data_IF_415836725873
#
_entry.id   IF_415836725873
#
_cell.length_a   1.000
_cell.length_b   1.000
_cell.length_c   1.000
_cell.angle_alpha   90.00
_cell.angle_beta   90.00
_cell.angle_gamma   90.00
#
_symmetry.space_group_name_H-M   'P 1'
#
loop_
_entity.id
_entity.type
_entity.pdbx_description
1 polymer ?
#
# COMPACT_ATOMS: atom_id res chain seq x y z
N UNK A 1 -14.68 4.08 -33.48
CA UNK A 1 -13.75 3.30 -33.98
C UNK A 1 -13.71 2.14 -33.78
N UNK A 2 -13.48 1.35 -34.48
CA UNK A 2 -13.82 -0.31 -34.91
C UNK A 2 -12.17 -0.97 -33.74
N UNK A 3 -12.71 -2.33 -33.32
CA UNK A 3 -12.00 -2.52 -32.50
C UNK A 3 -12.19 -4.37 -32.27
N UNK A 4 -10.89 -4.90 -32.45
CA UNK A 4 -10.76 -6.88 -32.39
C UNK A 4 -10.23 -7.02 -30.79
N UNK A 5 -10.03 -8.31 -30.29
CA UNK A 5 -9.65 -8.76 -29.07
C UNK A 5 -9.53 -10.50 -29.59
N UNK A 6 -7.84 -10.11 -29.88
CA UNK A 6 -7.56 -11.80 -30.31
C UNK A 6 -5.76 -12.19 -28.96
N UNK A 7 -6.03 -13.18 -28.70
CA UNK A 7 -4.74 -13.53 -28.05
C UNK A 7 -3.53 -13.54 -29.23
N UNK A 8 -1.85 -13.42 -28.61
CA UNK A 8 -1.42 -13.27 -29.34
C UNK A 8 -0.06 -13.70 -28.75
N UNK A 9 1.10 -14.39 -28.88
CA UNK A 9 1.99 -14.90 -27.97
C UNK A 9 3.18 -14.30 -28.21
N UNK A 10 4.25 -14.35 -27.07
CA UNK A 10 5.71 -14.10 -26.55
C UNK A 10 6.01 -13.49 -28.09
N UNK A 11 6.37 -14.49 -28.89
CA UNK A 11 6.74 -14.91 -29.86
C UNK A 11 6.60 -14.17 -31.18
N UNK A 12 4.85 -13.43 -30.85
CA UNK A 12 4.62 -12.66 -32.03
C UNK A 12 5.17 -10.79 -31.77
N UNK A 13 4.80 -10.60 -30.26
CA UNK A 13 5.78 -9.55 -30.00
C UNK A 13 7.07 -9.28 -30.15
N UNK A 14 7.61 -10.56 -30.64
CA UNK A 14 9.35 -10.49 -30.08
C UNK A 14 9.54 -10.10 -31.83
N UNK A 15 8.61 -11.14 -32.81
CA UNK A 15 9.34 -10.74 -34.18
C UNK A 15 8.37 -9.67 -34.51
N UNK A 16 7.42 -8.69 -34.06
CA UNK A 16 6.87 -7.52 -34.68
C UNK A 16 8.28 -6.81 -33.86
N UNK A 17 8.61 -6.79 -33.01
CA UNK A 17 9.22 -5.64 -32.37
C UNK A 17 10.89 -5.90 -33.12
N UNK A 18 11.36 -6.94 -33.82
CA UNK A 18 12.62 -6.98 -34.25
C UNK A 18 11.87 -6.80 -35.49
N UNK A 19 11.30 -6.99 -36.21
CA UNK A 19 11.14 -6.25 -37.94
C UNK A 19 10.39 -4.86 -37.88
N UNK A 20 10.56 -4.03 -36.67
CA UNK A 20 10.26 -2.64 -36.44
C UNK A 20 8.78 -1.90 -36.77
N UNK A 21 7.85 -3.17 -36.65
CA UNK A 21 6.40 -3.09 -36.71
C UNK A 21 5.62 -2.94 -35.50
N UNK A 22 6.46 -3.31 -33.94
CA UNK A 22 5.81 -2.83 -33.09
C UNK A 22 6.81 -1.71 -32.45
N UNK A 23 6.02 -0.45 -32.13
CA UNK A 23 6.44 0.41 -31.35
C UNK A 23 5.76 0.35 -30.13
N UNK A 24 6.49 0.37 -29.15
CA UNK A 24 6.55 0.52 -27.43
C UNK A 24 6.53 1.98 -26.80
N UNK A 25 6.67 3.24 -27.42
CA UNK A 25 6.57 4.51 -27.01
C UNK A 25 5.52 5.59 -28.23
N UNK A 26 4.59 5.31 -27.78
CA UNK A 26 3.65 6.62 -28.61
C UNK A 26 4.01 7.45 -28.02
N UNK A 27 4.21 8.95 -29.14
CA UNK A 27 4.84 10.32 -28.27
C UNK A 27 4.01 10.93 -27.30
N UNK A 28 3.14 10.48 -26.58
CA UNK A 28 2.53 10.71 -25.31
C UNK A 28 2.43 10.11 -24.27
N UNK A 29 3.54 8.84 -24.19
CA UNK A 29 3.58 8.32 -22.85
C UNK A 29 5.49 8.81 -22.19
N UNK A 30 5.17 8.63 -20.52
CA UNK A 30 5.96 8.81 -20.06
C UNK A 30 6.90 7.69 -19.80
N UNK A 31 8.28 7.98 -19.29
CA UNK A 31 9.51 7.46 -19.08
C UNK A 31 8.95 5.53 -18.32
N UNK A 32 9.57 4.99 -18.00
CA UNK A 32 9.33 3.77 -17.48
C UNK A 32 9.41 3.89 -15.81
N UNK A 33 8.42 3.41 -15.29
CA UNK A 33 8.05 3.23 -14.05
C UNK A 33 8.30 2.18 -13.20
N UNK A 34 8.20 0.98 -13.41
CA UNK A 34 8.11 -0.27 -12.56
C UNK A 34 9.27 -0.09 -12.33
N UNK A 35 9.45 -0.80 -10.98
CA UNK A 35 10.16 -1.56 -9.89
C UNK A 35 10.55 -2.93 -10.47
N UNK A 36 11.88 -3.40 -10.00
CA UNK A 36 12.29 -4.51 -10.28
C UNK A 36 11.28 -5.69 -9.47
N UNK A 37 10.49 -5.40 -8.70
CA UNK A 37 9.68 -6.15 -8.25
C UNK A 37 8.58 -6.60 -8.66
N UNK A 38 7.88 -5.43 -9.71
CA UNK A 38 6.78 -5.32 -10.18
C UNK A 38 7.32 -6.31 -11.68
N UNK A 39 8.64 -6.21 -12.30
CA UNK A 39 9.41 -6.48 -13.63
C UNK A 39 9.27 -8.20 -12.97
N UNK A 40 9.57 -8.67 -11.93
CA UNK A 40 9.95 -10.04 -11.38
C UNK A 40 8.74 -10.67 -11.26
N UNK A 41 7.52 -9.80 -10.85
CA UNK A 41 6.45 -10.66 -10.69
C UNK A 41 5.45 -10.99 -11.58
N UNK A 42 5.74 -9.59 -12.81
CA UNK A 42 5.00 -10.50 -14.16
C UNK A 42 5.86 -11.23 -14.56
N UNK A 43 7.06 -11.77 -14.82
CA UNK A 43 7.68 -12.56 -15.48
C UNK A 43 7.30 -13.96 -14.94
N UNK A 44 7.24 -13.99 -13.60
CA UNK A 44 6.97 -15.83 -12.36
C UNK A 44 5.36 -15.65 -12.78
N UNK A 45 4.46 -14.53 -12.83
CA UNK A 45 3.14 -15.06 -13.55
C UNK A 45 2.65 -15.60 -14.98
N UNK A 46 3.80 -14.99 -15.32
CA UNK A 46 4.03 -15.83 -17.06
C UNK A 46 4.15 -16.82 -16.88
N UNK A 47 5.35 -17.37 -16.36
CA UNK A 47 6.23 -18.85 -16.18
C UNK A 47 5.18 -19.43 -15.44
N UNK A 48 3.84 -19.33 -14.81
CA UNK A 48 3.28 -19.66 -13.92
C UNK A 48 2.04 -20.08 -14.35
N UNK A 49 2.11 -19.65 -16.11
CA UNK A 49 0.54 -19.82 -16.72
C UNK A 49 -0.37 -18.98 -15.97
N UNK A 50 -0.05 -17.82 -15.52
CA UNK A 50 -1.25 -17.07 -15.05
C UNK A 50 -1.43 -15.68 -15.68
N UNK A 51 -3.19 -15.75 -15.89
CA UNK A 51 -3.51 -14.80 -16.68
C UNK A 51 -2.71 -13.03 -16.29
N UNK A 52 -2.29 -12.65 -17.09
CA UNK A 52 -2.10 -11.06 -17.27
C UNK A 52 -3.11 -9.86 -17.64
N UNK A 53 -3.13 -8.40 -17.33
CA UNK A 53 -4.06 -7.53 -18.20
C UNK A 53 -3.59 -7.77 -19.67
N UNK A 54 -5.07 -6.99 -20.37
CA UNK A 54 -4.84 -7.77 -21.99
C UNK A 54 -3.98 -5.87 -22.20
N UNK A 55 -3.50 -6.23 -23.34
CA UNK A 55 -3.02 -5.01 -24.12
C UNK A 55 -3.56 -4.50 -24.94
N UNK A 56 -3.59 -3.08 -25.21
CA UNK A 56 -4.06 -2.00 -26.18
C UNK A 56 -3.00 -1.49 -27.16
N UNK A 57 -3.45 -2.30 -28.39
CA UNK A 57 -2.97 -1.64 -29.78
C UNK A 57 -3.38 -0.86 -30.98
N UNK A 58 -2.74 -0.23 -30.47
CA UNK A 58 -3.37 0.91 -32.40
C UNK A 58 -2.29 0.23 -33.22
N UNK A 59 -3.61 -0.04 -34.71
CA UNK A 59 -3.42 -0.64 -35.62
C UNK A 59 -3.49 0.48 -36.37
N UNK A 60 -2.11 0.68 -37.54
CA UNK A 60 -2.16 1.50 -38.58
C UNK A 60 -1.83 1.05 -40.10
N UNK A 61 -2.09 1.50 -41.20
CA UNK A 61 -1.30 0.50 -42.14
C UNK A 61 0.07 1.57 -42.97
N UNK A 62 0.95 1.22 -43.34
CA UNK A 62 2.03 2.13 -43.93
C UNK A 62 1.77 2.43 -44.92
N UNK A 63 2.12 3.04 -46.18
CA UNK A 63 1.90 3.46 -47.93
C UNK A 63 1.97 2.16 -48.52
N UNK A 64 2.99 0.89 -48.56
CA UNK A 64 3.00 -0.36 -48.94
C UNK A 64 2.05 -1.37 -48.33
N UNK A 65 1.04 -0.74 -47.51
CA UNK A 65 0.01 -1.85 -46.89
C UNK A 65 0.49 -2.57 -45.63
N UNK A 66 1.35 -2.36 -45.62
CA UNK A 66 2.37 -2.89 -44.47
C UNK A 66 1.62 -2.83 -42.90
N UNK A 67 0.83 -2.99 -42.07
CA UNK A 67 0.25 -2.98 -40.65
C UNK A 67 1.61 -2.65 -39.54
N UNK A 68 1.66 -1.58 -38.83
CA UNK A 68 2.36 -1.23 -37.72
C UNK A 68 1.46 -0.97 -36.79
N UNK A 69 1.70 -1.51 -35.78
CA UNK A 69 1.29 -1.77 -34.20
C UNK A 69 1.99 -0.88 -33.27
N UNK A 70 1.10 0.24 -32.78
CA UNK A 70 1.28 1.03 -31.76
C UNK A 70 1.11 1.10 -30.32
N UNK A 71 1.73 0.25 -29.01
CA UNK A 71 1.15 -0.08 -27.75
C UNK A 71 0.50 1.27 -27.08
N UNK A 72 -0.59 1.42 -27.01
CA UNK A 72 -1.01 2.34 -26.19
C UNK A 72 -1.42 1.90 -24.75
N UNK A 73 -1.93 1.00 -24.46
CA UNK A 73 -1.43 0.26 -23.13
C UNK A 73 -1.07 -0.49 -22.60
N UNK A 74 -0.40 -1.30 -21.53
CA UNK A 74 0.45 -2.15 -21.41
C UNK A 74 2.28 -2.29 -22.38
N UNK A 75 2.65 -0.88 -22.32
CA UNK A 75 3.82 -0.67 -22.44
C UNK A 75 4.64 -1.12 -21.69
N UNK A 76 4.64 -1.10 -20.15
CA UNK A 76 5.51 -1.46 -19.24
C UNK A 76 5.69 -3.26 -19.26
N UNK A 77 4.13 -3.60 -19.45
CA UNK A 77 4.57 -4.94 -19.45
C UNK A 77 5.12 -6.05 -20.76
N UNK A 78 4.89 -4.71 -21.69
CA UNK A 78 5.73 -5.69 -23.01
C UNK A 78 7.20 -5.41 -23.10
N UNK A 79 7.40 -4.48 -22.67
CA UNK A 79 8.94 -4.13 -22.34
C UNK A 79 9.57 -4.32 -21.86
N UNK A 80 9.07 -5.28 -20.38
CA UNK A 80 9.81 -5.91 -19.35
C UNK A 80 9.88 -7.65 -20.09
N UNK A 81 8.66 -8.13 -20.62
CA UNK A 81 8.91 -9.34 -21.66
C UNK A 81 9.79 -9.39 -22.40
N UNK A 82 10.52 -8.63 -23.42
CA UNK A 82 11.06 -8.23 -24.33
C UNK A 82 12.38 -7.91 -23.60
N UNK A 83 12.92 -7.42 -22.61
CA UNK A 83 13.73 -7.34 -21.89
C UNK A 83 14.38 -8.36 -21.05
N UNK A 84 13.41 -8.98 -21.04
CA UNK A 84 13.57 -10.60 -20.08
C UNK A 84 14.48 -11.48 -20.95
N UNK A 85 14.20 -11.20 -22.66
CA UNK A 85 14.55 -12.13 -23.21
C UNK A 85 15.71 -11.97 -23.74
N UNK A 86 16.37 -10.50 -23.91
CA UNK A 86 17.60 -9.85 -24.29
C UNK A 86 17.19 -8.99 -25.55
N UNK A 87 15.73 -8.64 -25.72
CA UNK A 87 15.81 -8.23 -27.03
C UNK A 87 15.48 -6.70 -27.15
N UNK A 88 16.83 -6.26 -27.34
CA UNK A 88 16.38 -4.31 -27.63
C UNK A 88 16.83 -4.04 -28.92
N UNK A 89 16.24 -2.94 -29.21
CA UNK A 89 16.28 -1.93 -30.39
C UNK A 89 17.21 -0.50 -30.27
N UNK A 90 18.22 -0.71 -30.84
CA UNK A 90 19.45 0.70 -30.73
C UNK A 90 18.52 1.93 -30.75
N UNK A 91 17.32 2.13 -31.25
CA UNK A 91 16.97 3.40 -30.70
C UNK A 91 16.36 3.33 -29.58
N UNK A 92 16.49 2.38 -28.68
CA UNK A 92 15.33 2.55 -27.16
C UNK A 92 16.39 2.61 -26.10
N UNK A 93 18.24 2.95 -26.54
CA UNK A 93 19.23 2.87 -26.07
C UNK A 93 19.57 4.13 -24.78
N UNK A 94 18.14 5.20 -24.44
CA UNK A 94 17.86 6.02 -23.75
C UNK A 94 18.24 4.97 -22.10
N UNK A 95 18.19 3.93 -22.23
CA UNK A 95 17.82 3.04 -21.00
C UNK A 95 19.15 2.72 -20.68
N UNK A 96 20.33 3.14 -19.62
CA UNK A 96 21.33 2.99 -19.41
C UNK A 96 20.79 1.31 -18.61
N UNK A 97 22.07 0.31 -18.67
CA UNK A 97 22.13 -0.66 -18.74
C UNK A 97 21.09 -1.64 -19.14
N UNK A 98 21.24 -2.22 -20.47
CA UNK A 98 20.47 -3.41 -20.91
C UNK A 98 20.93 -4.44 -20.50
N UNK A 99 20.89 -4.81 -19.11
CA UNK A 99 21.47 -5.90 -19.26
C UNK A 99 19.83 -6.89 -18.98
N UNK A 100 20.23 -7.82 -19.07
CA UNK A 100 19.15 -8.82 -18.65
C UNK A 100 18.65 -9.33 -17.36
N UNK A 101 18.22 -8.64 -16.82
CA UNK A 101 17.59 -8.88 -15.35
C UNK A 101 16.67 -9.98 -14.86
N UNK A 102 17.52 -10.60 -13.88
CA UNK A 102 17.33 -11.39 -12.95
C UNK A 102 15.86 -11.51 -12.18
N UNK A 103 15.43 -12.13 -11.74
CA UNK A 103 14.00 -12.17 -10.43
C UNK A 103 14.59 -12.43 -9.52
N UNK A 104 15.19 -11.30 -8.97
CA UNK A 104 16.06 -11.02 -7.58
C UNK A 104 14.53 -10.76 -6.60
N UNK A 105 13.65 -10.20 -7.22
CA UNK A 105 12.43 -9.52 -6.01
C UNK A 105 11.42 -10.33 -5.79
N UNK A 106 11.59 -11.83 -5.95
CA UNK A 106 10.81 -12.78 -5.86
C UNK A 106 10.78 -13.36 -4.54
N UNK A 107 9.72 -13.68 -4.19
CA UNK A 107 9.75 -14.61 -2.79
C UNK A 107 10.81 -15.51 -2.54
N UNK A 108 11.51 -15.91 -1.25
CA UNK A 108 12.67 -17.03 -1.20
C UNK A 108 11.95 -18.18 -1.73
N UNK A 109 10.68 -18.60 -1.14
CA UNK A 109 10.05 -19.64 -2.18
C UNK A 109 9.59 -20.36 -3.23
N UNK A 110 10.51 -19.14 -4.01
CA UNK A 110 9.86 -18.91 -5.59
C UNK A 110 10.94 -19.96 -6.35
N UNK A 111 10.29 -20.44 -7.12
CA UNK A 111 11.42 -21.65 -8.05
C UNK A 111 12.20 -21.01 -8.95
N UNK A 112 11.51 -19.25 -9.30
CA UNK A 112 12.06 -18.61 -10.49
C UNK A 112 13.06 -18.03 -9.92
N UNK A 113 13.24 -17.81 -7.86
CA UNK A 113 13.97 -16.47 -8.31
C UNK A 113 15.19 -16.69 -8.29
N UNK A 114 15.84 -15.41 -8.25
CA UNK A 114 17.61 -15.00 -8.83
C UNK A 114 17.47 -15.42 -10.87
N UNK A 115 16.75 -15.99 -11.26
CA UNK A 115 16.82 -16.70 -12.24
C UNK A 115 16.42 -15.68 -13.42
N UNK A 116 17.96 -15.81 -14.49
CA UNK A 116 17.61 -15.27 -15.62
C UNK A 116 17.07 -15.87 -16.72
N UNK A 117 16.69 -15.46 -17.93
CA UNK A 117 16.11 -16.05 -18.80
C UNK A 117 17.16 -17.02 -19.48
N UNK A 118 18.45 -17.46 -19.71
CA UNK A 118 19.43 -17.99 -19.41
C UNK A 118 19.20 -19.55 -19.16
N UNK A 119 18.64 -18.85 -17.66
CA UNK A 119 18.72 -19.92 -16.58
C UNK A 119 17.79 -21.10 -16.28
N UNK A 120 16.59 -20.49 -17.55
CA UNK A 120 15.39 -21.04 -17.83
C UNK A 120 15.60 -22.53 -18.36
N UNK A 121 14.78 -23.50 -18.56
CA UNK A 121 15.15 -24.72 -18.86
C UNK A 121 14.08 -24.51 -20.08
N UNK A 122 14.90 -25.76 -21.71
CA UNK A 122 13.89 -25.78 -22.71
C UNK A 122 12.84 -25.37 -22.97
N UNK A 123 11.84 -26.19 -21.44
CA UNK A 123 10.11 -26.30 -21.58
C UNK A 123 9.88 -25.20 -21.15
N UNK A 124 10.70 -24.65 -20.20
CA UNK A 124 9.94 -23.19 -19.79
C UNK A 124 10.12 -21.81 -20.43
N UNK A 125 11.28 -22.21 -21.40
CA UNK A 125 11.50 -21.11 -22.68
C UNK A 125 10.42 -21.59 -23.72
N UNK A 126 9.88 -22.65 -23.61
CA UNK A 126 8.95 -22.40 -24.73
C UNK A 126 7.92 -22.53 -24.10
N UNK A 127 7.43 -23.07 -23.03
CA UNK A 127 6.18 -22.34 -22.28
C UNK A 127 5.76 -20.54 -22.34
N UNK A 128 6.71 -20.06 -21.75
CA UNK A 128 7.03 -18.60 -21.87
C UNK A 128 7.13 -18.00 -23.44
N UNK A 129 7.51 -18.66 -24.81
CA UNK A 129 7.22 -18.15 -26.24
C UNK A 129 5.71 -18.67 -26.51
N UNK A 130 5.69 -19.22 -25.72
CA UNK A 130 3.53 -19.62 -26.35
C UNK A 130 2.70 -18.59 -25.38
N UNK A 131 3.02 -18.50 -24.23
CA UNK A 131 2.36 -17.91 -23.30
C UNK A 131 1.59 -16.49 -24.07
N UNK A 132 0.26 -16.69 -23.82
CA UNK A 132 -1.08 -15.60 -25.26
C UNK A 132 -1.38 -14.65 -23.92
N UNK A 133 -1.16 -13.67 -24.61
CA UNK A 133 -1.34 -11.79 -24.00
C UNK A 133 -2.84 -11.68 -24.49
N UNK A 134 -3.60 -10.99 -24.11
CA UNK A 134 -4.99 -10.47 -24.66
C UNK A 134 -4.86 -9.25 -25.28
N UNK A 135 -4.41 -9.39 -26.82
CA UNK A 135 -4.79 -7.95 -27.36
C UNK A 135 -6.08 -7.70 -27.97
N UNK A 136 -5.93 -6.10 -27.48
CA UNK A 136 -7.10 -5.36 -27.80
C UNK A 136 -6.88 -4.73 -29.01
N UNK A 137 -6.96 -4.78 -30.33
CA UNK A 137 -6.47 -3.93 -31.53
C UNK A 137 -7.74 -2.89 -31.79
N UNK A 138 -6.85 -2.06 -31.85
CA UNK A 138 -7.99 -0.80 -32.24
C UNK A 138 -7.10 0.12 -33.58
N UNK A 139 -8.18 0.10 -34.56
CA UNK A 139 -8.05 0.40 -35.89
C UNK A 139 -8.56 2.05 -36.02
N UNK A 140 -7.78 2.76 -35.73
CA UNK A 140 -7.71 3.59 -36.09
C UNK A 140 -6.63 4.82 -36.15
N UNK A 141 -6.26 5.60 -37.53
CA UNK A 141 -5.30 6.66 -37.84
C UNK A 141 -5.22 7.54 -37.18
N UNK A 142 -6.13 8.28 -36.03
CA UNK A 142 -6.40 9.55 -35.38
C UNK A 142 -5.72 9.11 -34.18
N UNK A 143 -4.86 9.25 -33.73
CA UNK A 143 -3.77 10.05 -32.27
C UNK A 143 -4.60 10.57 -31.29
N UNK A 144 -5.38 11.14 -31.31
CA UNK A 144 -6.46 12.21 -30.86
C UNK A 144 -7.04 11.30 -30.08
N UNK A 145 -7.94 10.36 -31.38
CA UNK A 145 -9.24 9.56 -30.72
C UNK A 145 -8.85 8.63 -30.16
N UNK A 146 -7.54 8.16 -30.68
CA UNK A 146 -6.63 6.77 -29.19
C UNK A 146 -5.94 7.25 -27.85
N UNK A 147 -5.69 8.67 -28.05
CA UNK A 147 -4.69 9.05 -26.65
C UNK A 147 -6.46 9.25 -25.74
N UNK A 148 -7.38 9.51 -26.45
CA UNK A 148 -8.92 9.92 -25.36
C UNK A 148 -9.25 8.08 -24.96
N UNK A 149 -9.33 7.42 -25.87
CA UNK A 149 -9.54 6.10 -25.69
C UNK A 149 -8.44 5.82 -23.90
N UNK A 150 -7.34 6.20 -24.26
CA UNK A 150 -6.11 5.84 -23.47
C UNK A 150 -6.41 6.48 -22.11
N UNK A 151 -7.24 8.06 -22.32
CA UNK A 151 -7.34 8.48 -20.99
C UNK A 151 -8.80 7.99 -20.01
N UNK A 152 -9.57 7.28 -21.05
CA UNK A 152 -10.22 6.89 -20.58
C UNK A 152 -10.17 5.50 -19.57
N UNK A 153 -9.39 4.45 -20.24
CA UNK A 153 -8.92 3.30 -20.12
C UNK A 153 -8.49 3.76 -18.32
N UNK A 154 -7.57 4.73 -18.21
CA UNK A 154 -6.96 5.27 -17.10
C UNK A 154 -7.69 5.64 -16.51
N UNK A 155 -9.01 6.31 -16.55
CA UNK A 155 -9.48 6.90 -15.93
C UNK A 155 -10.88 5.84 -14.76
N UNK A 156 -10.80 4.70 -15.69
CA UNK A 156 -11.64 3.67 -14.96
C UNK A 156 -10.82 2.52 -14.09
N UNK A 157 -9.26 2.79 -14.03
CA UNK A 157 -8.73 1.65 -13.58
C UNK A 157 -8.51 2.71 -12.25
N UNK A 158 -8.71 2.21 -11.36
CA UNK A 158 -8.78 2.86 -9.75
C UNK A 158 -7.74 1.91 -9.42
N UNK A 159 -6.07 2.28 -9.57
CA UNK A 159 -4.99 1.50 -8.64
C UNK A 159 -5.70 0.60 -7.06
N UNK A 160 -5.37 -0.68 -6.99
CA UNK A 160 -5.44 -0.80 -5.68
C UNK A 160 -4.45 0.12 -4.66
N UNK A 161 -5.30 0.27 -3.17
CA UNK A 161 -4.90 0.22 -2.21
C UNK A 161 -3.72 -0.22 -1.47
N UNK A 162 -2.83 -0.07 -1.00
CA UNK A 162 -1.93 -1.31 -0.32
C UNK A 162 -3.21 -2.45 0.72
N UNK A 163 -3.96 -1.28 1.19
CA UNK A 163 -4.93 -2.54 1.72
C UNK A 163 -5.36 -3.80 1.44
N UNK A 164 -6.24 -2.90 0.52
CA UNK A 164 -7.10 -3.50 -0.73
C UNK A 164 -6.38 -5.09 -1.26
N UNK A 165 -4.72 -5.10 -1.57
CA UNK A 165 -4.37 -5.84 -1.80
C UNK A 165 -3.88 -6.80 -0.53
N UNK A 166 -3.56 -6.40 0.38
CA UNK A 166 -3.44 -7.00 1.73
C UNK A 166 -4.63 -8.26 1.67
N UNK A 167 -5.51 -7.54 1.89
CA UNK A 167 -7.13 -8.18 1.97
C UNK A 167 -7.13 -9.35 0.84
N UNK A 168 -6.55 -8.81 -0.25
CA UNK A 168 -6.83 -9.62 -1.35
C UNK A 168 -5.95 -11.14 -1.39
N UNK A 169 -4.91 -11.07 -0.63
CA UNK A 169 -3.64 -12.04 -0.19
C UNK A 169 -3.83 -12.95 0.43
N UNK A 170 -3.56 -12.21 1.59
CA UNK A 170 -3.62 -12.68 2.85
C UNK A 170 -4.73 -13.33 4.00
N UNK A 171 -4.82 -13.95 4.63
CA UNK A 171 -6.06 -14.39 5.25
C UNK A 171 -5.54 -15.70 6.66
N UNK A 172 -4.46 -15.21 6.99
CA UNK A 172 -4.01 -15.74 8.75
C UNK A 172 -4.54 -14.46 9.35
N UNK A 173 -3.97 -15.19 10.31
CA UNK A 173 -4.65 -15.14 11.90
C UNK A 173 -4.47 -13.13 12.21
N UNK A 174 -3.21 -12.60 11.71
CA UNK A 174 -3.37 -11.39 11.88
C UNK A 174 -4.56 -10.62 10.99
N UNK A 175 -4.07 -11.06 9.69
CA UNK A 175 -5.40 -9.90 8.62
C UNK A 175 -7.04 -10.30 9.68
N UNK A 176 -7.12 -11.79 9.97
CA UNK A 176 -8.54 -11.91 10.28
C UNK A 176 -8.64 -10.72 11.80
N UNK A 177 -7.79 -10.84 12.51
CA UNK A 177 -7.91 -10.37 13.52
C UNK A 177 -8.23 -8.52 13.53
N UNK A 178 -7.66 -8.27 12.64
CA UNK A 178 -7.57 -6.79 11.93
C UNK A 178 -8.67 -6.44 11.68
N UNK A 179 -9.38 -7.54 10.66
CA UNK A 179 -10.41 -7.49 10.36
C UNK A 179 -11.90 -7.67 11.08
N UNK A 180 -11.95 -8.09 12.00
CA UNK A 180 -12.69 -8.40 13.13
C UNK A 180 -13.13 -6.98 14.23
N UNK A 181 -11.65 -6.56 14.11
CA UNK A 181 -11.27 -5.46 14.78
C UNK A 181 -12.09 -4.23 14.36
N UNK A 182 -12.18 -3.79 12.71
CA UNK A 182 -12.65 -2.99 12.10
C UNK A 182 -14.27 -2.71 11.91
N UNK A 183 -14.51 -3.62 12.14
CA UNK A 183 -16.20 -4.28 12.25
C UNK A 183 -16.98 -3.34 13.44
N UNK A 184 -16.09 -2.99 14.09
CA UNK A 184 -16.58 -1.92 15.00
C UNK A 184 -17.47 -0.67 14.93
N UNK A 185 -18.75 -0.41 14.39
CA UNK A 185 -19.27 1.05 14.21
C UNK A 185 -18.26 2.15 14.57
N UNK A 186 -17.94 1.93 15.67
CA UNK A 186 -17.35 3.23 16.78
C UNK A 186 -16.47 3.65 15.95
N UNK A 187 -15.30 3.39 15.07
CA UNK A 187 -14.92 4.10 14.17
C UNK A 187 -15.52 4.80 13.15
N UNK A 188 -16.66 4.32 12.68
CA UNK A 188 -17.68 5.16 11.53
C UNK A 188 -18.08 6.27 12.04
N UNK A 189 -18.84 6.13 13.44
CA UNK A 189 -19.66 6.94 14.44
C UNK A 189 -18.54 8.17 14.54
N UNK A 190 -17.56 7.79 14.80
CA UNK A 190 -16.86 8.69 15.93
C UNK A 190 -15.63 9.46 14.91
N UNK A 191 -16.10 8.92 12.96
CA UNK A 191 -15.88 10.06 12.13
C UNK A 191 -13.82 9.60 12.30
N UNK A 192 -13.48 8.79 13.14
CA UNK A 192 -11.97 8.43 12.96
C UNK A 192 -11.31 7.97 11.86
N UNK A 193 -11.89 7.18 10.86
CA UNK A 193 -12.54 6.52 9.83
C UNK A 193 -13.34 7.30 9.14
N UNK A 194 -13.14 8.00 7.69
CA UNK A 194 -14.13 8.65 7.25
C UNK A 194 -15.11 7.38 6.11
N UNK A 195 -16.07 7.11 5.87
CA UNK A 195 -16.97 6.36 4.87
C UNK A 195 -16.15 6.12 3.73
N UNK A 196 -15.88 7.04 3.16
CA UNK A 196 -15.00 6.92 2.01
C UNK A 196 -13.62 5.91 2.03
N UNK A 197 -13.23 6.36 3.06
CA UNK A 197 -12.03 5.49 3.45
C UNK A 197 -12.55 4.34 3.85
N UNK A 198 -13.48 4.27 4.64
CA UNK A 198 -13.67 3.00 4.96
C UNK A 198 -13.78 1.43 3.63
N UNK A 199 -14.61 2.44 2.31
CA UNK A 199 -14.76 2.02 1.48
C UNK A 199 -13.52 1.57 0.41
N UNK A 200 -12.32 1.53 1.30
CA UNK A 200 -11.02 1.51 0.85
C UNK A 200 -10.00 0.88 1.86
N UNK A 201 -10.78 0.16 2.81
CA UNK A 201 -10.10 -0.81 3.58
C UNK A 201 -9.34 -0.19 4.78
N UNK A 202 -9.36 1.08 4.84
CA UNK A 202 -8.72 1.87 5.96
C UNK A 202 -8.78 1.80 7.13
N UNK A 203 -9.92 1.45 7.70
CA UNK A 203 -10.27 0.62 8.59
C UNK A 203 -9.78 -0.43 9.30
N UNK A 204 -9.08 -1.09 8.26
CA UNK A 204 -8.36 -2.49 8.83
C UNK A 204 -7.02 -2.25 8.54
N UNK A 205 -6.49 -1.36 8.11
CA UNK A 205 -5.11 -0.78 7.72
C UNK A 205 -4.68 -0.14 8.88
N UNK A 206 -5.81 0.71 10.09
CA UNK A 206 -5.80 1.19 11.14
C UNK A 206 -5.51 0.11 12.30
N UNK A 207 -6.51 -0.65 12.22
CA UNK A 207 -6.31 -1.34 13.15
C UNK A 207 -5.39 -2.44 13.09
N UNK A 208 -4.44 -2.75 12.21
CA UNK A 208 -3.05 -3.35 11.72
C UNK A 208 -2.29 -2.74 12.36
N UNK A 209 -2.33 -1.55 12.14
CA UNK A 209 -1.00 -0.01 12.93
C UNK A 209 -1.32 -0.08 14.01
N UNK A 210 -2.60 -0.15 14.99
CA UNK A 210 -2.88 -0.03 16.83
C UNK A 210 -2.16 -1.39 16.68
N UNK A 211 -2.83 -2.64 16.24
CA UNK A 211 -2.13 -3.67 16.95
C UNK A 211 -0.68 -4.07 16.72
N UNK A 212 0.21 -3.65 16.05
CA UNK A 212 1.79 -3.08 16.09
C UNK A 212 2.05 -2.15 16.91
N UNK A 213 1.47 -1.07 17.56
CA UNK A 213 1.28 0.22 18.28
C UNK A 213 1.67 -0.90 19.61
N UNK A 214 0.60 -1.84 19.44
CA UNK A 214 0.67 -2.28 20.99
C UNK A 214 1.55 -3.52 21.31
N UNK A 215 2.08 -4.25 20.49
CA UNK A 215 2.87 -5.46 20.42
C UNK A 215 4.43 -4.73 20.42
N UNK A 216 4.90 -3.43 20.31
CA UNK A 216 6.18 -3.23 19.76
C UNK A 216 6.25 -1.33 20.46
N UNK A 217 5.40 -1.31 20.85
CA UNK A 217 5.16 0.49 21.20
C UNK A 217 5.35 1.09 19.93
N UNK A 218 5.61 2.34 19.99
CA UNK A 218 4.87 3.47 18.80
C UNK A 218 6.24 2.73 17.63
N UNK A 219 5.67 2.72 16.26
CA UNK A 219 6.30 2.07 14.85
C UNK A 219 6.06 2.75 14.03
N UNK A 220 6.87 3.14 12.62
CA UNK A 220 6.59 3.62 11.66
C UNK A 220 5.18 3.19 10.76
N UNK A 221 4.87 3.90 10.50
CA UNK A 221 3.14 3.92 9.68
C UNK A 221 3.42 3.67 8.16
N UNK A 222 4.52 2.93 7.78
CA UNK A 222 4.74 2.63 6.44
C UNK A 222 3.91 1.27 6.55
N UNK A 223 3.69 1.31 4.94
CA UNK A 223 3.36 -0.07 4.39
C UNK A 223 3.96 -1.20 4.61
N UNK A 224 5.30 -0.95 4.36
CA UNK A 224 6.55 -1.95 4.32
C UNK A 224 6.12 -3.06 5.87
N UNK A 225 6.23 -1.88 7.00
CA UNK A 225 6.16 -2.69 8.31
C UNK A 225 4.81 -3.16 8.34
N UNK A 226 3.68 -3.01 7.64
CA UNK A 226 1.99 -3.62 8.24
C UNK A 226 2.39 -4.60 7.23
N UNK A 227 3.03 -4.72 5.75
CA UNK A 227 2.99 -6.27 5.17
C UNK A 227 4.06 -7.39 5.53
N UNK A 228 5.00 -6.89 6.09
CA UNK A 228 5.58 -7.71 7.25
C UNK A 228 5.11 -8.52 8.60
N UNK A 229 4.06 -8.16 8.99
CA UNK A 229 3.15 -8.64 10.06
C UNK A 229 2.25 -9.42 9.57
N UNK A 230 1.22 -9.14 8.12
CA UNK A 230 0.74 -9.91 7.46
C UNK A 230 1.71 -11.22 6.95
N UNK A 231 2.25 -11.30 6.07
CA UNK A 231 3.46 -12.24 5.51
C UNK A 231 3.61 -13.36 6.59
N UNK A 232 4.11 -12.36 8.29
CA UNK A 232 4.64 -13.08 9.47
C UNK A 232 3.53 -14.34 9.75
N UNK A 233 2.04 -13.43 9.94
CA UNK A 233 1.41 -14.46 10.36
C UNK A 233 0.19 -15.32 9.44
N UNK A 234 0.84 -15.31 7.85
CA UNK A 234 -0.29 -16.25 6.92
C UNK A 234 0.15 -17.67 6.99
N UNK A 235 0.69 -17.92 7.38
CA UNK A 235 1.46 -19.18 7.07
C UNK A 235 0.68 -20.61 8.44
N UNK A 236 0.18 -19.47 9.37
CA UNK A 236 0.29 -20.74 10.79
C UNK A 236 -1.06 -19.89 11.30
N UNK A 237 -2.26 -20.64 11.32
CA UNK A 237 -3.52 -20.51 12.16
C UNK A 237 -2.98 -20.15 13.74
N UNK A 238 -2.17 -21.37 13.57
CA UNK A 238 -1.75 -21.98 15.57
C UNK A 238 -0.97 -20.43 16.03
N UNK A 239 -0.11 -19.76 14.90
CA UNK A 239 0.99 -19.08 15.46
C UNK A 239 0.94 -17.39 15.63
N UNK A 240 -0.25 -17.22 15.74
CA UNK A 240 -0.37 -15.49 16.50
C UNK A 240 -0.46 -15.72 18.13
N UNK A 241 0.91 -15.72 18.91
CA UNK A 241 0.88 -16.18 20.25
C UNK A 241 0.32 -15.18 21.11
N UNK A 242 0.85 -14.38 20.95
CA UNK A 242 0.41 -12.96 21.37
C UNK A 242 -1.31 -12.69 21.27
N UNK A 243 -2.05 -13.33 20.28
CA UNK A 243 -3.31 -12.98 19.46
C UNK A 243 -4.56 -12.59 21.08
N UNK A 244 -4.63 -13.95 22.01
CA UNK A 244 -5.40 -13.56 22.82
C UNK A 244 -5.36 -12.60 23.84
N UNK A 245 -4.13 -12.20 24.23
CA UNK A 245 -3.09 -11.15 24.98
C UNK A 245 -3.48 -10.04 24.18
N UNK A 246 -3.53 -9.69 23.01
CA UNK A 246 -3.55 -8.34 22.05
C UNK A 246 -4.88 -8.01 22.55
N UNK A 247 -5.60 -8.67 21.93
CA UNK A 247 -7.23 -8.45 22.01
C UNK A 247 -7.86 -8.36 22.89
N UNK A 248 -7.69 -8.95 24.06
CA UNK A 248 -7.58 -8.22 25.85
C UNK A 248 -6.92 -7.00 25.82
N UNK A 249 -6.18 -6.61 25.41
CA UNK A 249 -5.44 -5.43 25.62
C UNK A 249 -6.24 -4.38 24.79
N UNK A 250 -6.35 -4.89 23.37
CA UNK A 250 -7.17 -3.88 22.47
C UNK A 250 -8.30 -3.16 22.85
N UNK A 251 -9.02 -4.38 23.41
CA UNK A 251 -10.88 -4.22 24.18
C UNK A 251 -10.55 -3.58 25.11
N UNK A 252 -9.84 -3.38 26.21
CA UNK A 252 -9.74 -2.51 27.68
C UNK A 252 -9.35 -1.19 27.35
N UNK A 253 -8.15 -1.17 26.26
CA UNK A 253 -7.74 0.18 26.12
C UNK A 253 -8.74 1.06 24.85
N UNK A 254 -9.83 0.08 24.05
CA UNK A 254 -10.76 0.94 23.31
C UNK A 254 -11.74 1.02 24.77
N UNK A 255 -12.10 0.40 25.57
CA UNK A 255 -13.22 0.75 26.67
C UNK A 255 -13.06 2.02 26.95
N UNK A 256 -11.41 1.77 27.71
CA UNK A 256 -10.86 2.97 28.66
C UNK A 256 -11.28 4.23 27.27
N UNK A 257 -10.84 4.74 26.62
CA UNK A 257 -11.34 5.53 25.67
C UNK A 257 -12.22 5.62 25.15
N UNK A 258 -13.48 5.08 24.90
CA UNK A 258 -14.74 5.28 24.97
C UNK A 258 -15.25 5.64 26.55
N UNK A 259 -14.72 5.07 28.03
CA UNK A 259 -15.15 5.99 28.90
C UNK A 259 -14.41 7.28 29.38
N UNK A 260 -13.63 7.90 28.88
CA UNK A 260 -12.83 9.11 28.64
C UNK A 260 -13.99 9.98 27.53
N UNK A 261 -14.06 9.18 26.48
CA UNK A 261 -14.72 10.68 25.53
C UNK A 261 -15.47 9.82 25.13
N UNK A 262 -17.15 10.01 25.55
CA UNK A 262 -18.09 8.96 24.62
C UNK A 262 -17.98 9.21 23.18
N UNK A 263 -17.76 10.72 22.77
CA UNK A 263 -18.11 11.26 21.61
C UNK A 263 -16.45 11.74 21.16
N UNK A 264 -15.84 10.84 21.02
CA UNK A 264 -14.08 11.05 20.62
C UNK A 264 -14.26 11.86 19.16
N UNK A 265 -14.86 11.73 18.32
CA UNK A 265 -14.98 12.72 16.72
C UNK A 265 -15.30 13.86 17.35
N UNK A 266 -15.58 13.93 17.91
CA UNK A 266 -16.39 15.51 18.68
C UNK A 266 -15.36 16.34 19.04
N UNK A 267 -14.57 15.90 19.78
CA UNK A 267 -13.11 16.03 20.61
C UNK A 267 -11.93 16.66 19.73
N UNK A 268 -11.61 18.03 19.88
CA UNK A 268 -10.52 18.49 18.76
C UNK A 268 -9.69 17.74 19.10
N UNK A 269 -8.95 17.19 18.25
CA UNK A 269 -7.63 16.48 17.51
C UNK A 269 -7.72 14.94 17.79
N UNK A 270 -8.09 14.21 19.37
CA UNK A 270 -8.63 13.02 19.19
C UNK A 270 -9.29 12.08 18.40
N UNK A 271 -10.18 13.21 17.79
CA UNK A 271 -11.05 12.06 16.49
C UNK A 271 -10.17 11.99 15.07
N UNK A 272 -9.09 12.76 15.58
CA UNK A 272 -7.78 12.67 14.10
C UNK A 272 -6.75 11.27 13.71
N UNK A 273 -6.59 10.71 13.23
CA UNK A 273 -6.38 9.14 12.91
C UNK A 273 -5.19 9.24 13.36
N UNK A 274 -4.59 10.09 13.03
CA UNK A 274 -2.64 10.11 13.65
C UNK A 274 -2.77 10.54 15.18
N UNK A 275 -3.47 11.58 15.40
CA UNK A 275 -3.28 11.88 17.07
C UNK A 275 -4.28 10.14 18.06
N UNK A 276 -5.40 10.22 17.36
CA UNK A 276 -6.04 8.81 17.53
C UNK A 276 -4.89 7.57 17.93
N UNK A 277 -4.11 7.79 16.89
CA UNK A 277 -3.07 6.42 17.25
C UNK A 277 -2.15 6.96 18.37
N UNK A 278 -1.44 7.97 18.32
CA UNK A 278 -0.92 7.84 19.47
C UNK A 278 -1.08 7.78 20.59
N UNK A 279 -2.41 8.41 21.20
CA UNK A 279 -3.61 8.26 22.12
C UNK A 279 -3.76 7.23 22.75
N UNK A 280 -4.42 5.99 21.56
CA UNK A 280 -4.67 4.71 21.84
C UNK A 280 -3.93 4.07 22.53
N UNK A 281 -2.17 3.66 21.60
CA UNK A 281 -1.10 3.10 21.98
C UNK A 281 -0.14 3.19 23.05
N UNK A 282 -0.26 5.15 23.46
CA UNK A 282 -0.31 4.99 24.33
C UNK A 282 -1.04 4.26 25.81
N UNK A 283 -1.54 4.92 25.48
CA UNK A 283 -2.86 4.73 26.48
C UNK A 283 -2.96 2.76 27.21
N UNK A 284 -2.76 2.20 25.56
CA UNK A 284 -2.96 1.04 25.74
C UNK A 284 -1.79 0.31 26.56
N UNK A 285 -0.74 0.81 25.92
CA UNK A 285 0.87 0.36 26.97
C UNK A 285 1.11 0.42 28.34
N UNK A 286 0.25 2.05 28.56
CA UNK A 286 0.64 2.09 30.03
C UNK A 286 -0.54 1.25 30.84
N UNK A 287 -1.81 0.64 30.24
CA UNK A 287 -2.47 -0.41 30.96
C UNK A 287 -2.00 -1.38 30.75
N UNK A 288 -1.03 -1.95 30.95
CA UNK A 288 -0.63 -3.13 30.96
C UNK A 288 -0.03 -3.12 32.51
N UNK A 289 0.90 -2.49 32.53
CA UNK A 289 1.04 -2.05 34.31
C UNK A 289 0.51 -1.75 35.42
N UNK A 290 -0.21 -0.70 34.93
CA UNK A 290 -1.08 0.34 35.45
C UNK A 290 -2.41 0.07 35.33
N UNK A 291 -3.22 0.97 36.17
CA UNK A 291 -5.02 0.79 36.11
C UNK A 291 -5.02 2.08 36.55
N UNK A 292 -6.41 2.98 35.30
CA UNK A 292 -7.04 4.10 35.69
C UNK A 292 -7.91 4.01 36.64
N UNK A 293 -7.55 4.43 38.02
CA UNK A 293 -9.19 4.71 38.47
C UNK A 293 -10.06 5.51 38.38
N UNK A 294 -11.26 5.25 38.81
CA UNK A 294 -12.65 5.69 37.71
C UNK A 294 -12.35 7.22 38.25
N UNK A 295 -12.19 7.35 39.44
CA UNK A 295 -12.07 8.58 40.31
C UNK A 295 -11.15 9.94 39.36
N UNK A 296 -10.30 8.93 38.61
CA UNK A 296 -9.67 10.32 37.89
C UNK A 296 -9.59 10.05 36.39
N UNK A 297 -10.68 9.13 36.01
CA UNK A 297 -11.52 9.45 34.21
C UNK A 297 -11.43 11.05 34.05
N UNK A 298 -12.49 11.44 34.53
CA UNK A 298 -12.93 12.69 34.34
C UNK A 298 -11.69 14.00 34.12
N UNK A 299 -11.18 13.80 35.22
CA UNK A 299 -9.31 14.96 35.47
C UNK A 299 -8.65 14.42 34.14
N UNK A 300 -8.63 13.07 34.15
CA UNK A 300 -7.68 12.56 32.54
C UNK A 300 -7.81 13.47 31.26
N UNK A 301 -9.52 13.47 31.28
CA UNK A 301 -10.02 13.70 30.07
C UNK A 301 -10.28 14.75 29.96
N UNK A 302 -10.43 15.58 31.01
CA UNK A 302 -9.94 17.18 31.14
C UNK A 302 -8.43 17.80 30.84
N UNK A 303 -7.51 17.22 31.50
CA UNK A 303 -6.22 17.37 31.30
C UNK A 303 -5.90 17.17 29.56
N UNK A 304 -6.18 16.38 29.01
CA UNK A 304 -6.29 15.74 27.89
C UNK A 304 -6.87 16.92 26.69
N UNK A 305 -8.08 17.27 27.22
CA UNK A 305 -8.46 18.38 26.14
C UNK A 305 -7.52 19.67 26.48
N UNK A 306 -7.42 19.85 27.82
CA UNK A 306 -6.54 20.91 27.86
C UNK A 306 -5.64 20.92 27.35
N UNK A 307 -4.76 19.73 27.03
CA UNK A 307 -3.67 19.50 26.46
C UNK A 307 -3.45 19.57 24.52
N UNK A 308 -4.67 19.08 24.34
CA UNK A 308 -5.02 19.31 22.46
C UNK A 308 -5.20 20.73 22.26
N UNK A 309 -5.47 21.52 23.18
CA UNK A 309 -6.13 23.02 22.80
C UNK A 309 -4.87 23.60 22.91
N UNK A 310 -3.98 23.53 23.63
CA UNK A 310 -2.58 23.97 23.77
C UNK A 310 -1.69 23.49 22.80
N UNK A 311 -1.89 22.60 22.45
CA UNK A 311 -1.20 21.84 20.96
C UNK A 311 -1.53 22.83 19.89
N UNK A 312 -3.08 22.94 19.26
CA UNK A 312 -3.62 23.73 18.39
C UNK A 312 -3.41 25.10 18.75
N UNK A 313 -2.91 25.75 19.57
CA UNK A 313 -3.04 27.08 19.56
C UNK A 313 -1.18 27.02 19.56
N UNK A 314 -0.47 26.14 19.53
CA UNK A 314 0.99 26.08 19.11
C UNK A 314 1.31 25.79 17.83
N UNK A 315 -0.09 25.35 16.83
CA UNK A 315 0.26 25.03 15.38
C UNK A 315 -0.33 26.55 14.76
N UNK A 316 -1.53 27.43 15.58
CA UNK A 316 -1.86 28.04 14.86
C UNK A 316 -0.84 29.19 14.68
N UNK A 317 -0.12 29.42 16.29
CA UNK A 317 1.05 30.10 16.41
C UNK A 317 2.27 30.50 17.15
N UNK A 318 3.45 29.76 16.33
CA UNK A 318 4.31 29.01 16.99
C UNK A 318 5.35 29.41 18.12
N UNK A 319 4.57 31.03 18.58
CA UNK A 319 5.34 31.74 19.30
C UNK A 319 4.46 31.56 20.66
N UNK A 320 3.63 30.85 20.32
CA UNK A 320 2.60 30.73 22.03
C UNK A 320 3.36 30.27 22.77
N UNK A 321 3.21 30.77 24.11
CA UNK A 321 3.54 30.27 25.46
C UNK A 321 2.62 29.49 25.64
N UNK A 322 2.87 28.23 25.63
CA UNK A 322 2.73 26.63 25.90
C UNK A 322 3.75 26.12 26.21
N UNK A 323 2.90 24.83 26.92
CA UNK A 323 3.90 23.89 27.83
C UNK A 323 5.12 23.37 27.30
N UNK A 324 6.34 22.87 27.85
CA UNK A 324 7.06 22.34 26.73
C UNK A 324 6.87 20.77 26.29
N UNK A 325 5.73 20.30 26.99
CA UNK A 325 5.18 18.94 26.40
C UNK A 325 4.59 19.52 24.77
N UNK A 326 4.12 20.47 24.60
CA UNK A 326 2.16 20.63 24.05
C UNK A 326 3.40 21.14 22.94
N UNK A 327 4.52 21.86 22.85
CA UNK A 327 5.73 22.16 22.15
C UNK A 327 6.36 20.80 21.43
N UNK A 328 6.78 19.90 21.90
CA UNK A 328 7.17 18.62 21.45
C UNK A 328 6.24 17.89 20.98
N UNK A 329 5.22 17.44 21.19
CA UNK A 329 4.14 17.26 20.61
C UNK A 329 3.71 17.91 19.13
N UNK A 330 3.46 19.29 18.99
CA UNK A 330 3.17 19.86 17.89
C UNK A 330 3.91 20.18 16.96
N UNK A 331 5.53 19.57 17.10
CA UNK A 331 6.52 19.61 16.56
C UNK A 331 6.65 18.34 15.65
N UNK A 332 6.26 16.86 16.91
CA UNK A 332 5.69 16.24 16.10
C UNK A 332 4.82 15.73 14.95
N UNK A 333 4.27 16.89 15.05
CA UNK A 333 2.80 16.69 13.83
C UNK A 333 3.07 17.18 12.34
N UNK A 334 3.72 18.26 12.39
CA UNK A 334 3.54 19.19 11.65
C UNK A 334 4.14 18.82 10.49
N UNK A 335 5.16 17.60 10.22
CA UNK A 335 5.75 17.19 8.96
C UNK A 335 5.95 15.45 9.98
N UNK A 336 5.95 14.49 8.71
CA UNK A 336 6.22 13.14 9.12
C UNK A 336 5.42 12.53 10.07
N UNK A 337 4.09 13.03 9.85
CA UNK A 337 3.46 12.40 11.52
C UNK A 337 3.54 10.89 11.38
N UNK A 338 3.94 10.31 10.72
CA UNK A 338 3.34 8.66 10.30
C UNK A 338 5.41 7.99 10.48
N UNK A 339 6.24 9.08 10.70
CA UNK A 339 7.53 8.39 10.89
C UNK A 339 7.62 7.84 12.55
N UNK A 340 8.48 6.83 12.66
CA UNK A 340 8.37 6.31 13.93
C UNK A 340 9.30 7.41 14.86
N UNK A 341 10.09 8.09 14.60
CA UNK A 341 10.94 9.01 15.67
C UNK A 341 9.64 9.77 15.90
N UNK A 342 8.70 10.45 15.07
CA UNK A 342 7.52 11.65 15.28
C UNK A 342 6.31 10.96 16.04
N UNK A 343 6.18 9.29 15.83
CA UNK A 343 4.86 8.55 16.68
C UNK A 343 5.80 8.78 18.22
N UNK A 344 7.14 8.41 18.66
CA UNK A 344 7.85 8.29 19.98
C UNK A 344 7.91 9.65 20.59
N UNK A 345 8.28 11.00 19.85
CA UNK A 345 8.19 11.69 20.44
C UNK A 345 6.73 12.24 20.79
N UNK A 346 5.44 12.16 20.47
CA UNK A 346 4.37 11.90 21.05
C UNK A 346 3.71 10.68 21.89
N UNK A 347 4.68 10.04 21.89
CA UNK A 347 4.23 8.80 22.69
C UNK A 347 4.64 9.30 24.02
N UNK A 348 5.82 9.67 23.79
CA UNK A 348 6.30 10.01 25.58
C UNK A 348 5.70 11.23 25.92
N UNK A 349 5.33 12.25 25.24
CA UNK A 349 5.05 13.73 25.57
C UNK A 349 3.25 13.40 26.24
N UNK A 350 2.53 12.35 25.47
CA UNK A 350 1.06 11.91 26.47
C UNK A 350 1.92 10.55 27.72
N UNK A 351 2.56 10.12 27.57
CA UNK A 351 2.92 9.54 28.70
C UNK A 351 3.15 10.42 29.93
N UNK A 352 3.96 11.44 29.83
CA UNK A 352 4.03 12.48 30.80
C UNK A 352 2.34 12.93 31.16
N UNK A 353 1.40 13.21 30.63
CA UNK A 353 0.45 13.67 30.79
C UNK A 353 -0.65 12.59 31.22
N UNK A 354 -0.34 11.31 30.96
CA UNK A 354 -0.83 10.25 31.28
C UNK A 354 -0.95 9.97 32.67
N UNK A 355 0.46 9.57 32.48
CA UNK A 355 0.96 8.10 33.57
C UNK A 355 0.20 9.04 34.66
N UNK A 356 0.57 10.36 35.47
CA UNK A 356 0.32 11.00 37.15
C UNK A 356 -1.43 10.43 37.43
N UNK A 357 -1.89 10.40 36.50
CA UNK A 357 -3.33 9.84 36.96
C UNK A 357 -3.46 8.26 36.64
N UNK A 358 -2.58 7.49 37.13
CA UNK A 358 -2.26 5.92 36.69
C UNK A 358 -1.68 5.79 38.11
N UNK A 359 -2.17 4.35 38.49
CA UNK A 359 -1.85 3.99 39.69
C UNK A 359 -1.06 2.30 38.91
N UNK A 360 0.14 2.18 39.65
CA UNK A 360 0.79 0.63 39.68
C UNK A 360 -0.35 -0.42 40.06
N UNK A 361 -0.48 -1.43 38.85
CA UNK A 361 -0.85 -2.78 39.42
C UNK A 361 -0.01 -3.29 40.21
N UNK A 362 -1.04 -3.81 41.24
CA UNK A 362 -0.37 -4.52 42.48
C UNK A 362 -0.14 -6.39 42.00
#
# INVERSE_FOLDING_TARGET
>A
MKHTSRPQSISWFQEHYKAGRLELRPPFQRKPVWTDKRRSFLIESILMDIPIPEVYVQVTQADDGTEQYGVVDGQQRLRTVLQFVGIERAEDQEVENSNLFALEALAATSIHKDKTFADLTGEERKLFFRYEICVRFLYNDDLREVEDVFKRLNKFTLPLKPQELRNATYHGAFAKLSEQLADDEYWAVNRIVSPAAIRRMADIEMMSDLLIGLLHGPQGGSAKIIDDYYEKYEQYDDEFPEQSRIKRQFAKTLEMIKSLFPEIGDVPRWGNRADYYSLFVTMGNLLQDHDLPHRFEKALAGKLIEFAEEVDQRLGNPTAKTSGVSKQYARAIEKGSNDKARRMDRNEALVEIIKPFLRKKK
#
